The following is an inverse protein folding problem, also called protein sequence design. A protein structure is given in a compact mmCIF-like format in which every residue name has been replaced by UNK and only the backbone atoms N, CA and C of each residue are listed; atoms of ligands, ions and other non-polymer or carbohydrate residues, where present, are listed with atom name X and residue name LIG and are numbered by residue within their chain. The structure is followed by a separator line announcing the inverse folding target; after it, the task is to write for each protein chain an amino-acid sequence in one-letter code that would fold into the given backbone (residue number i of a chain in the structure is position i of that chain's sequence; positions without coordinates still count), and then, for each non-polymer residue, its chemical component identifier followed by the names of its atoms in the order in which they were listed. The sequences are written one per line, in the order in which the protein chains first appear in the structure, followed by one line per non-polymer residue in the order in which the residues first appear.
data_IF_276390940004
#
_entry.id   IF_276390940004
#
_cell.length_a   1.000
_cell.length_b   1.000
_cell.length_c   1.000
_cell.angle_alpha   90.00
_cell.angle_beta   90.00
_cell.angle_gamma   90.00
#
_symmetry.space_group_name_H-M   'P 1'
#
loop_
_entity.id
_entity.type
_entity.pdbx_description
1 polymer ?
#
# COMPACT_ATOMS: atom_id res chain seq x y z
N UNK A 1 -33.23 9.92 19.74
CA UNK A 1 -31.60 10.06 20.17
C UNK A 1 -31.32 9.83 19.46
N UNK A 2 -30.50 10.55 18.81
CA UNK A 2 -29.62 10.60 17.37
C UNK A 2 -27.92 10.51 18.11
N UNK A 3 -27.03 9.48 17.94
CA UNK A 3 -26.24 9.68 18.07
C UNK A 3 -25.18 10.34 17.87
N UNK A 4 -24.57 11.38 18.62
CA UNK A 4 -23.80 12.38 18.10
C UNK A 4 -22.79 11.63 17.35
N UNK A 5 -22.64 11.77 16.37
CA UNK A 5 -21.20 11.44 15.60
C UNK A 5 -20.12 11.96 15.53
N UNK A 6 -19.68 12.57 16.94
CA UNK A 6 -18.32 13.46 17.24
C UNK A 6 -16.96 12.79 16.43
N UNK A 7 -17.23 13.38 15.09
CA UNK A 7 -15.62 13.13 14.88
C UNK A 7 -14.47 13.39 15.64
N UNK A 8 -14.26 12.28 16.32
CA UNK A 8 -13.18 12.43 17.23
C UNK A 8 -11.85 12.27 16.45
N UNK A 9 -11.12 12.89 16.47
CA UNK A 9 -9.34 12.62 16.33
C UNK A 9 -8.92 11.90 17.08
N UNK A 10 -8.21 11.37 17.28
CA UNK A 10 -7.42 10.29 17.91
C UNK A 10 -5.97 10.94 18.53
N UNK A 11 -5.57 11.68 19.55
CA UNK A 11 -4.43 11.49 19.93
C UNK A 11 -3.68 11.09 20.21
N UNK A 12 -2.50 10.25 19.36
CA UNK A 12 -2.05 9.36 19.44
C UNK A 12 -0.60 9.56 20.74
N UNK A 13 -0.55 8.72 21.73
CA UNK A 13 0.91 8.32 22.82
C UNK A 13 2.17 8.15 21.54
N UNK A 14 3.14 8.71 22.95
CA UNK A 14 4.46 8.63 22.13
C UNK A 14 4.61 7.30 21.78
N UNK A 15 4.25 6.09 22.69
CA UNK A 15 4.59 4.97 22.03
C UNK A 15 4.01 4.28 20.64
N UNK A 16 2.67 5.00 20.30
CA UNK A 16 1.99 4.60 19.15
C UNK A 16 2.56 5.42 18.05
N UNK A 17 3.05 6.91 18.20
CA UNK A 17 3.93 7.62 17.46
C UNK A 17 5.55 6.73 16.99
N UNK A 18 5.65 6.56 17.81
CA UNK A 18 6.99 5.19 17.67
C UNK A 18 6.65 3.90 16.51
N UNK A 19 5.75 3.50 17.20
CA UNK A 19 4.99 2.23 15.83
C UNK A 19 4.56 2.59 14.53
N UNK A 20 3.97 3.62 14.65
CA UNK A 20 3.89 4.33 13.41
C UNK A 20 4.77 4.42 12.48
N UNK A 21 6.08 5.23 13.19
CA UNK A 21 7.60 5.68 12.47
C UNK A 21 7.50 4.27 11.74
N UNK A 22 7.99 3.22 12.82
CA UNK A 22 8.24 2.03 11.90
C UNK A 22 7.33 1.28 10.75
N UNK A 23 6.18 1.28 11.27
CA UNK A 23 5.23 1.56 9.78
C UNK A 23 5.49 2.11 8.73
N UNK A 24 5.56 3.46 9.00
CA UNK A 24 6.08 4.41 7.79
C UNK A 24 7.27 4.02 6.86
N UNK A 25 8.24 3.49 8.22
CA UNK A 25 9.43 2.98 7.44
C UNK A 25 9.56 1.76 5.97
N UNK A 26 8.64 0.88 6.91
CA UNK A 26 8.15 -0.58 5.75
C UNK A 26 7.73 0.24 4.93
N UNK A 27 6.77 0.89 4.51
CA UNK A 27 5.87 1.39 3.56
C UNK A 27 6.53 2.32 2.62
N UNK A 28 8.25 3.24 3.01
CA UNK A 28 9.02 3.68 2.39
C UNK A 28 9.56 2.85 1.45
N UNK A 29 10.24 1.61 2.25
CA UNK A 29 11.18 0.38 1.64
C UNK A 29 10.66 -0.42 0.69
N UNK A 30 9.13 -0.52 0.74
CA UNK A 30 8.60 -1.26 -0.25
C UNK A 30 8.47 -0.05 -1.23
N UNK A 31 8.27 0.92 -1.29
CA UNK A 31 7.87 2.27 -2.33
C UNK A 31 9.08 2.25 -3.54
N UNK A 32 10.22 2.40 -2.31
CA UNK A 32 11.77 2.73 -2.79
C UNK A 32 12.32 1.16 -3.63
N UNK A 33 11.67 0.00 -3.31
CA UNK A 33 11.75 -1.05 -4.47
C UNK A 33 11.18 -0.96 -5.50
N UNK A 34 10.00 -0.68 -5.42
CA UNK A 34 9.00 -0.60 -6.55
C UNK A 34 9.70 0.31 -7.79
N UNK A 35 9.97 1.64 -6.93
CA UNK A 35 10.59 2.84 -7.69
C UNK A 35 12.32 1.91 -8.73
N UNK A 36 12.18 1.12 -7.93
CA UNK A 36 14.22 0.95 -8.07
C UNK A 36 13.88 -0.14 -9.23
N UNK A 37 12.58 -1.63 -9.32
CA UNK A 37 12.23 -2.19 -10.08
C UNK A 37 11.38 -2.10 -10.98
N UNK A 38 11.08 -1.03 -11.07
CA UNK A 38 9.80 -0.30 -12.43
C UNK A 38 10.69 -0.39 -13.42
N UNK A 39 10.29 -0.63 -14.68
CA UNK A 39 10.41 -0.97 -15.63
C UNK A 39 9.25 -1.32 -16.92
N UNK A 40 8.98 -0.86 -17.96
CA UNK A 40 8.29 -1.40 -19.27
C UNK A 40 8.55 -2.99 -19.35
N UNK A 41 7.24 -3.51 -19.58
CA UNK A 41 7.07 -4.80 -19.72
C UNK A 41 6.59 -5.76 -18.55
N UNK A 42 6.99 -5.02 -17.22
CA UNK A 42 6.34 -5.51 -16.11
C UNK A 42 4.72 -5.46 -15.92
N UNK A 43 4.40 -6.60 -15.49
CA UNK A 43 2.73 -6.43 -15.34
C UNK A 43 2.69 -5.78 -13.45
N UNK A 44 1.56 -5.58 -13.57
CA UNK A 44 0.75 -4.67 -12.47
C UNK A 44 1.04 -6.12 -11.04
N UNK A 45 0.88 -7.23 -11.32
CA UNK A 45 0.95 -8.29 -10.62
C UNK A 45 2.04 -8.57 -10.31
N UNK A 46 3.20 -8.63 -10.87
CA UNK A 46 4.85 -9.04 -10.26
C UNK A 46 4.96 -7.87 -9.25
N UNK A 47 4.47 -6.37 -9.46
CA UNK A 47 4.76 -5.22 -8.80
C UNK A 47 3.92 -5.55 -7.34
N UNK A 48 2.89 -6.13 -7.49
CA UNK A 48 1.93 -6.41 -6.12
C UNK A 48 2.39 -7.29 -5.16
N UNK A 49 3.24 -8.15 -6.34
CA UNK A 49 4.12 -9.56 -5.50
C UNK A 49 5.36 -9.24 -4.55
N UNK A 50 5.83 -8.35 -5.21
CA UNK A 50 7.11 -7.33 -4.60
C UNK A 50 6.65 -7.17 -3.37
N UNK A 51 5.69 -6.12 -3.54
CA UNK A 51 5.53 -5.29 -2.11
C UNK A 51 4.61 -6.43 -0.90
N UNK A 52 3.60 -7.29 -1.72
CA UNK A 52 3.30 -8.39 -0.61
C UNK A 52 4.60 -8.95 0.30
N UNK A 53 6.06 -9.17 -0.51
CA UNK A 53 7.20 -10.33 0.08
C UNK A 53 7.63 -9.52 0.56
N UNK A 54 8.42 -7.99 0.11
CA UNK A 54 8.55 -7.07 0.89
C UNK A 54 8.59 -6.81 2.57
N UNK A 55 6.62 -6.42 2.17
CA UNK A 55 6.17 -6.25 3.58
C UNK A 55 5.72 -7.68 4.60
N UNK A 56 6.17 -8.82 4.02
CA UNK A 56 6.30 -9.88 5.11
C UNK A 56 7.47 -9.88 5.37
N UNK A 57 8.99 -9.71 4.79
CA UNK A 57 9.99 -9.73 5.29
C UNK A 57 10.09 -8.91 6.32
N UNK A 58 9.62 -7.93 6.35
CA UNK A 58 9.53 -6.95 7.70
C UNK A 58 8.69 -7.19 8.25
N UNK A 59 8.25 -8.04 8.64
CA UNK A 59 6.95 -8.82 9.67
C UNK A 59 6.23 -8.03 9.74
N UNK A 60 5.34 -7.80 8.49
CA UNK A 60 4.10 -6.74 8.34
C UNK A 60 3.39 -7.89 7.95
N UNK A 61 1.94 -7.14 7.78
CA UNK A 61 0.73 -7.93 6.86
C UNK A 61 0.49 -6.28 5.61
N UNK A 62 0.18 -6.87 4.36
CA UNK A 62 -0.47 -5.72 3.38
C UNK A 62 -1.84 -5.51 4.04
N UNK A 63 -1.66 -3.96 4.16
CA UNK A 63 -3.24 -3.64 4.92
C UNK A 63 -4.78 -3.59 3.66
N UNK A 64 -4.56 -3.85 2.53
CA UNK A 64 -5.31 -3.66 1.45
C UNK A 64 -5.94 -4.84 1.20
N UNK A 65 -4.79 -5.97 1.46
CA UNK A 65 -5.11 -7.38 0.93
C UNK A 65 -6.53 -8.00 1.94
N UNK A 66 -7.19 -8.33 1.23
CA UNK A 66 -8.66 -8.55 1.76
C UNK A 66 -9.44 -7.43 2.31
N UNK A 67 -9.05 -6.22 2.26
CA UNK A 67 -9.95 -4.50 2.56
C UNK A 67 -10.93 -4.85 2.18
N UNK A 68 -12.28 -5.18 2.81
CA UNK A 68 -13.59 -4.83 1.80
C UNK A 68 -13.72 -5.87 0.49
N UNK A 69 -12.65 -7.12 0.64
CA UNK A 69 -12.88 -7.60 -0.36
C UNK A 69 -12.07 -7.34 -1.74
N UNK A 70 -11.38 -6.10 -1.12
CA UNK A 70 -9.79 -5.84 -2.10
C UNK A 70 -9.13 -7.29 -2.26
N UNK A 71 -8.42 -7.83 -3.60
CA UNK A 71 -7.80 -8.66 -3.71
C UNK A 71 -6.43 -9.04 -4.27
N UNK A 72 -5.78 -7.73 -3.39
CA UNK A 72 -4.44 -7.35 -3.62
C UNK A 72 -3.68 -6.50 -2.64
N UNK A 73 -2.35 -6.66 -2.55
CA UNK A 73 -1.28 -5.97 -1.54
C UNK A 73 -1.29 -4.54 -1.85
N UNK A 74 -1.26 -3.96 -3.10
CA UNK A 74 -0.89 -2.90 -4.08
C UNK A 74 -1.73 -2.88 -4.72
N UNK A 75 -2.30 -1.05 -4.98
CA UNK A 75 -2.88 -0.34 -5.55
C UNK A 75 -2.10 0.04 -6.76
N UNK A 76 -2.34 -0.45 -8.26
CA UNK A 76 -1.55 0.07 -9.40
C UNK A 76 -2.46 0.61 -10.22
N UNK A 77 -2.13 2.19 -10.37
CA UNK A 77 -3.20 3.12 -11.08
C UNK A 77 -2.26 3.39 -12.45
N UNK A 78 -2.76 3.10 -13.84
CA UNK A 78 -2.20 3.47 -14.69
C UNK A 78 -2.63 4.64 -15.61
N UNK A 79 -1.79 5.72 -15.85
CA UNK A 79 -2.70 6.85 -16.80
C UNK A 79 -3.76 7.35 -16.25
N UNK A 80 -5.28 7.16 -16.64
CA UNK A 80 -6.45 7.72 -16.76
C UNK A 80 -6.97 6.80 -15.02
N UNK A 81 -6.58 5.77 -14.94
CA UNK A 81 -7.07 4.79 -13.53
C UNK A 81 -6.40 6.37 -12.49
N UNK A 82 -7.75 7.09 -11.83
CA UNK A 82 -7.46 7.67 -10.87
C UNK A 82 -7.17 7.04 -9.61
N UNK A 83 -7.67 5.58 -8.86
CA UNK A 83 -7.33 5.67 -7.50
C UNK A 83 -7.52 3.75 -7.61
N UNK A 84 -7.00 3.20 -7.11
CA UNK A 84 -7.48 1.86 -6.45
C UNK A 84 -7.11 0.76 -7.65
N UNK A 85 -6.69 1.19 -8.61
CA UNK A 85 -6.34 -0.22 -10.31
C UNK A 85 -5.73 -1.35 -9.08
N UNK A 86 -6.33 -2.63 -9.47
CA UNK A 86 -5.86 -3.80 -9.47
C UNK A 86 -4.98 -4.56 -9.90
N UNK A 87 -4.58 -4.80 -9.46
CA UNK A 87 -3.22 -5.75 -9.93
C UNK A 87 -3.39 -6.66 -10.95
N UNK A 88 -2.90 -7.15 -12.23
CA UNK A 88 -3.15 -8.30 -12.68
C UNK A 88 -1.86 -8.58 -13.74
N UNK A 89 -2.23 -10.31 -13.89
CA UNK A 89 -1.30 -10.53 -15.14
C UNK A 89 -1.43 -10.14 -16.68
N UNK A 90 -2.48 -9.50 -16.92
CA UNK A 90 -2.90 -9.20 -18.26
C UNK A 90 -2.31 -7.09 -18.27
N UNK A 91 -1.84 -6.74 -17.47
CA UNK A 91 -1.59 -5.48 -17.59
C UNK A 91 -0.21 -5.06 -17.46
N UNK A 92 0.28 -4.50 -18.48
CA UNK A 92 1.70 -4.32 -18.57
C UNK A 92 2.04 -3.10 -18.20
N UNK A 93 3.29 -2.55 -17.98
CA UNK A 93 3.43 -1.27 -17.80
C UNK A 93 4.59 -1.18 -19.26
N UNK A 94 4.06 0.04 -19.43
CA UNK A 94 4.77 0.80 -20.81
C UNK A 94 5.69 1.73 -20.92
N UNK A 95 6.26 2.04 -21.76
CA UNK A 95 7.25 3.14 -22.15
C UNK A 95 6.12 4.30 -22.13
N UNK A 96 6.50 5.48 -21.18
CA UNK A 96 5.53 6.73 -21.22
C UNK A 96 4.59 6.47 -20.53
N UNK A 97 4.28 5.49 -20.22
CA UNK A 97 2.85 5.25 -18.81
C UNK A 97 3.57 6.23 -17.80
N UNK A 98 2.23 6.68 -16.82
CA UNK A 98 2.45 7.20 -15.72
C UNK A 98 1.94 6.10 -15.15
N UNK A 99 2.39 5.93 -13.93
CA UNK A 99 2.17 5.12 -12.67
C UNK A 99 1.85 5.26 -11.10
N UNK A 100 0.91 5.66 -10.75
CA UNK A 100 0.88 5.41 -9.91
C UNK A 100 0.55 4.12 -8.43
N UNK A 101 1.60 4.08 -7.21
CA UNK A 101 0.98 3.04 -6.57
C UNK A 101 0.74 3.48 -5.22
N UNK A 102 -0.11 3.12 -4.40
CA UNK A 102 -0.24 3.12 -2.66
C UNK A 102 -0.19 1.76 -2.20
N UNK A 103 0.20 1.99 -1.07
CA UNK A 103 0.30 0.22 -0.29
C UNK A 103 0.24 0.96 1.02
N UNK A 104 -0.05 -0.26 1.90
CA UNK A 104 0.05 0.24 2.95
C UNK A 104 0.00 -1.55 4.21
N UNK A 105 0.45 -0.60 5.59
CA UNK A 105 0.50 -1.83 6.30
C UNK A 105 0.01 -1.87 7.39
N UNK A 106 0.03 -2.86 8.02
CA UNK A 106 -0.53 -3.37 9.64
C UNK A 106 0.50 -3.91 10.12
N UNK A 107 1.16 -3.27 11.14
CA UNK A 107 2.09 -3.47 11.91
C UNK A 107 2.39 -3.16 13.55
N UNK A 108 2.26 -4.07 14.28
CA UNK A 108 1.80 -3.82 15.28
C UNK A 108 0.87 -3.46 16.08
N UNK A 109 -0.32 -3.67 14.85
CA UNK A 109 -1.82 -3.27 15.27
C UNK A 109 -1.83 -2.17 15.03
N UNK A 110 -0.79 -1.19 14.40
CA UNK A 110 -1.02 0.24 13.48
C UNK A 110 -1.89 0.09 12.00
N UNK A 111 -1.97 0.33 11.63
CA UNK A 111 -2.67 0.82 10.28
C UNK A 111 -1.81 2.01 9.16
N UNK A 112 -1.20 1.91 8.76
CA UNK A 112 -0.12 2.64 7.94
C UNK A 112 -0.22 2.80 6.49
N UNK A 113 -0.61 3.74 5.72
CA UNK A 113 -0.55 3.74 4.26
C UNK A 113 0.27 4.57 3.65
N UNK A 114 0.72 5.35 2.79
CA UNK A 114 1.26 6.25 1.30
C UNK A 114 0.87 5.88 0.08
#
# INVERSE_FOLDING_TARGET
MTADNEKKIIVKTSEEIEVMRQANSIVADVLEMLQKEMRPGLTTRQMDRWAHDCCRDHGAQPAFLGYRGFPASLCVSINEQIVHGIPSKKVKVREGDIVSVDFGVIYNGNNIST
#
